data_IF_373660811182
#
_entry.id   IF_373660811182
#
_cell.length_a   1.000
_cell.length_b   1.000
_cell.length_c   1.000
_cell.angle_alpha   90.00
_cell.angle_beta   90.00
_cell.angle_gamma   90.00
#
_symmetry.space_group_name_H-M   'P 1'
#
loop_
_entity.id
_entity.type
_entity.pdbx_description
1 polymer ?
#
# COMPACT_ATOMS: atom_id res chain seq x y z
N UNK A 1 -23.76 14.28 -15.99
CA UNK A 1 -22.66 13.70 -15.21
C UNK A 1 -22.24 12.87 -15.16
N UNK A 2 -21.26 12.82 -15.29
CA UNK A 2 -20.26 12.04 -15.38
C UNK A 2 -19.94 10.93 -13.95
N UNK A 3 -19.13 10.07 -13.56
CA UNK A 3 -18.82 9.00 -13.13
C UNK A 3 -17.29 9.84 -12.69
N UNK A 4 -17.15 10.01 -11.31
CA UNK A 4 -15.73 10.14 -10.83
C UNK A 4 -14.74 8.90 -10.31
N UNK A 5 -13.67 8.57 -11.24
CA UNK A 5 -13.32 7.42 -10.89
C UNK A 5 -11.56 7.56 -10.47
N UNK A 6 -11.24 6.74 -9.63
CA UNK A 6 -9.87 6.84 -9.18
C UNK A 6 -9.13 5.40 -8.86
N UNK A 7 -7.77 4.85 -9.56
CA UNK A 7 -7.04 3.88 -9.37
C UNK A 7 -6.36 3.67 -7.45
N UNK A 8 -6.68 3.10 -6.77
CA UNK A 8 -6.24 3.09 -5.82
C UNK A 8 -5.84 1.70 -5.36
N UNK A 9 -3.77 1.83 -5.23
CA UNK A 9 -3.03 0.77 -5.08
C UNK A 9 -2.53 0.95 -4.48
N UNK A 10 -1.70 -0.84 -3.36
CA UNK A 10 -0.90 -0.95 -2.56
C UNK A 10 0.68 -0.94 -3.33
N UNK A 11 0.86 -1.03 -4.54
CA UNK A 11 1.92 -0.69 -5.09
C UNK A 11 3.16 0.85 -5.03
N UNK A 12 3.95 0.18 -3.94
CA UNK A 12 5.01 1.28 -4.05
C UNK A 12 5.95 1.38 -4.10
N UNK A 13 7.02 0.60 -4.61
CA UNK A 13 8.18 -0.26 -4.91
C UNK A 13 8.27 1.10 -6.46
N UNK A 14 7.19 1.55 -7.47
CA UNK A 14 7.23 2.34 -7.92
C UNK A 14 6.30 3.41 -8.00
N UNK A 15 6.75 4.89 -8.90
CA UNK A 15 6.33 6.00 -8.82
C UNK A 15 4.52 5.80 -9.67
N UNK A 16 4.30 7.16 -9.62
CA UNK A 16 2.95 7.13 -10.42
C UNK A 16 2.77 7.26 -11.58
N UNK A 17 4.16 7.80 -12.36
CA UNK A 17 4.39 7.85 -14.05
C UNK A 17 4.44 6.29 -13.88
N UNK A 18 4.94 5.79 -13.68
CA UNK A 18 5.04 4.09 -14.08
C UNK A 18 3.70 3.29 -14.10
N UNK A 19 3.37 3.31 -12.98
CA UNK A 19 1.80 2.94 -12.53
C UNK A 19 0.93 3.28 -13.78
N UNK A 20 0.74 4.49 -14.53
CA UNK A 20 0.07 4.70 -15.41
C UNK A 20 0.49 4.55 -16.67
N UNK A 21 1.84 4.38 -16.88
CA UNK A 21 2.13 3.98 -18.32
C UNK A 21 1.97 1.87 -18.27
N UNK A 22 1.99 1.39 -16.93
CA UNK A 22 1.75 0.17 -16.86
C UNK A 22 0.16 -0.16 -16.98
N UNK A 23 -0.98 0.76 -16.30
CA UNK A 23 -2.48 0.61 -16.98
C UNK A 23 -2.82 0.96 -17.92
N UNK A 24 -2.12 2.19 -18.84
CA UNK A 24 -2.04 2.51 -20.49
C UNK A 24 -1.79 1.08 -21.22
N UNK A 25 -0.82 0.74 -20.78
CA UNK A 25 -0.37 -0.39 -21.99
C UNK A 25 -1.60 -1.62 -21.60
N UNK A 26 -2.39 -1.76 -20.58
CA UNK A 26 -3.55 -2.83 -20.76
C UNK A 26 -4.86 -2.06 -20.82
N UNK A 27 -4.86 -0.82 -21.78
CA UNK A 27 -5.44 -0.45 -22.16
C UNK A 27 -6.35 1.07 -21.36
N UNK A 28 -6.00 0.92 -20.10
CA UNK A 28 -6.91 1.63 -18.99
C UNK A 28 -5.87 3.15 -19.58
N UNK A 29 -6.86 4.19 -20.08
CA UNK A 29 -6.40 5.95 -19.64
C UNK A 29 -6.71 6.44 -18.45
N UNK A 30 -5.80 6.87 -17.27
CA UNK A 30 -5.81 7.25 -16.39
C UNK A 30 -4.69 8.68 -16.02
N UNK A 31 -4.90 9.74 -16.17
CA UNK A 31 -3.91 10.51 -15.67
C UNK A 31 -3.29 10.72 -14.66
N UNK A 32 -2.33 11.05 -14.11
CA UNK A 32 -1.43 11.11 -12.99
C UNK A 32 -2.33 10.92 -11.72
N UNK A 33 -3.33 12.48 -11.77
CA UNK A 33 -3.83 12.67 -10.75
C UNK A 33 -5.28 11.83 -10.38
N UNK A 34 -5.55 11.22 -11.63
CA UNK A 34 -6.56 10.15 -11.23
C UNK A 34 -6.54 8.99 -10.67
N UNK A 35 -4.41 8.53 -9.94
CA UNK A 35 -3.86 7.28 -9.74
C UNK A 35 -3.71 7.95 -8.32
N UNK A 36 -3.67 6.98 -7.10
CA UNK A 36 -3.31 7.10 -5.31
C UNK A 36 -2.75 6.11 -5.51
N UNK A 37 -1.75 5.90 -5.30
CA UNK A 37 -0.94 4.81 -4.28
C UNK A 37 -0.25 4.96 -3.25
N UNK A 38 0.29 4.30 -2.39
CA UNK A 38 0.50 3.70 -1.35
C UNK A 38 1.90 4.63 -1.07
N UNK A 39 2.55 4.37 -1.92
CA UNK A 39 3.62 5.47 -1.91
C UNK A 39 3.21 7.25 -1.54
N UNK A 40 2.41 7.31 -2.33
CA UNK A 40 1.62 8.48 -2.62
C UNK A 40 1.17 9.16 -1.15
N UNK A 41 0.69 8.10 -0.38
CA UNK A 41 0.11 8.45 1.09
C UNK A 41 1.15 7.99 1.50
N UNK A 42 2.43 7.89 1.53
CA UNK A 42 3.48 7.78 2.74
C UNK A 42 4.27 9.07 1.98
N UNK A 43 4.37 9.58 1.19
CA UNK A 43 5.03 10.51 1.06
C UNK A 43 4.07 11.74 1.71
N UNK A 44 2.80 11.76 1.38
CA UNK A 44 2.20 12.89 2.00
C UNK A 44 1.89 12.87 4.00
N UNK A 45 2.23 11.44 4.24
CA UNK A 45 1.94 11.07 5.55
C UNK A 45 3.45 11.60 5.95
N UNK A 46 4.45 11.21 5.74
CA UNK A 46 5.74 11.84 5.82
C UNK A 46 6.63 13.57 5.75
N UNK A 47 5.29 13.75 4.92
CA UNK A 47 5.46 15.36 4.48
C UNK A 47 5.01 16.15 6.08
N UNK A 48 3.84 15.83 6.95
CA UNK A 48 3.59 16.45 8.11
C UNK A 48 3.70 15.51 9.40
N UNK A 49 4.69 14.21 9.00
CA UNK A 49 5.04 13.62 10.36
C UNK A 49 6.84 13.05 10.03
N UNK A 50 7.31 13.78 9.98
CA UNK A 50 8.73 13.29 9.53
C UNK A 50 9.58 13.21 10.73
N UNK A 51 10.35 12.08 10.77
CA UNK A 51 11.13 11.50 11.74
C UNK A 51 12.46 12.63 11.89
N UNK A 52 13.01 12.72 12.89
CA UNK A 52 13.81 13.09 13.15
C UNK A 52 15.20 12.65 12.86
N UNK A 53 16.05 13.07 11.74
CA UNK A 53 17.02 12.72 11.24
C UNK A 53 16.46 11.57 9.73
N UNK A 54 17.61 10.69 9.52
CA UNK A 54 17.92 10.28 7.90
C UNK A 54 16.83 9.13 7.92
N UNK A 55 15.68 9.12 6.86
CA UNK A 55 15.27 7.92 6.61
C UNK A 55 15.56 6.76 5.60
N UNK A 56 16.03 5.95 6.23
CA UNK A 56 16.26 4.76 5.28
C UNK A 56 15.44 4.14 4.86
N UNK A 57 15.21 4.33 3.12
CA UNK A 57 14.53 3.66 2.20
C UNK A 57 15.17 2.59 1.44
N UNK A 58 14.10 1.57 1.75
CA UNK A 58 13.95 -0.05 1.39
C UNK A 58 13.27 -0.43 0.03
N UNK A 59 13.59 -0.83 -1.06
CA UNK A 59 12.42 -1.85 -2.00
C UNK A 59 12.11 -1.06 -2.95
N UNK A 60 12.87 0.34 -3.02
CA UNK A 60 12.71 1.18 -4.02
C UNK A 60 13.33 0.73 -5.45
N UNK A 61 12.42 0.74 -6.71
CA UNK A 61 12.89 0.43 -7.49
C UNK A 61 12.41 1.52 -8.57
N UNK A 62 11.88 2.20 -8.40
CA UNK A 62 11.26 3.72 -9.41
C UNK A 62 12.17 4.82 -8.80
N UNK A 63 11.52 6.14 -9.50
CA UNK A 63 12.08 6.88 -9.16
C UNK A 63 12.36 7.33 -7.83
N UNK A 64 13.80 7.94 -7.57
CA UNK A 64 13.97 8.28 -5.62
C UNK A 64 12.91 8.79 -5.49
N UNK A 65 12.98 7.69 -3.84
CA UNK A 65 12.06 8.99 -3.08
C UNK A 65 12.62 9.81 -2.35
N UNK A 66 11.51 10.76 -2.18
CA UNK A 66 11.94 12.12 -1.53
C UNK A 66 10.55 12.89 -1.08
N UNK A 67 11.17 12.94 0.29
CA UNK A 67 10.27 14.09 1.18
C UNK A 67 10.78 15.63 1.04
N UNK A 68 10.53 16.71 1.17
CA UNK A 68 10.47 17.71 1.14
C UNK A 68 11.47 18.18 2.88
N UNK A 69 12.27 18.24 2.78
CA UNK A 69 13.42 19.15 4.17
C UNK A 69 13.74 17.62 5.16
N UNK A 70 13.54 16.00 4.44
CA UNK A 70 13.85 15.20 4.99
C UNK A 70 14.99 14.24 3.84
N UNK A 71 16.05 14.08 4.68
CA UNK A 71 17.07 13.07 3.84
C UNK A 71 16.58 11.94 4.01
N UNK A 72 16.39 11.34 2.66
CA UNK A 72 16.22 9.84 2.48
C UNK A 72 17.12 9.15 1.76
N UNK A 73 17.45 8.28 2.49
CA UNK A 73 18.57 7.31 2.06
C UNK A 73 18.46 6.35 1.34
N UNK A 74 18.70 5.85 0.07
CA UNK A 74 18.31 4.78 -0.40
C UNK A 74 19.08 3.08 0.31
N UNK A 75 18.77 2.28 0.60
CA UNK A 75 19.93 1.67 1.41
C UNK A 75 20.19 0.42 0.46
N UNK A 76 21.76 0.27 0.60
CA UNK A 76 21.92 -1.19 0.38
C UNK A 76 22.27 -2.30 1.41
N UNK A 77 22.62 -3.30 0.87
CA UNK A 77 23.09 -4.41 1.89
C UNK A 77 24.32 -4.07 2.47
N UNK A 78 24.69 -2.87 3.35
CA UNK A 78 25.57 -2.68 4.70
C UNK A 78 25.05 -2.57 5.65
N UNK A 79 25.41 -3.14 6.19
CA UNK A 79 24.88 -2.89 7.83
C UNK A 79 25.07 -1.60 8.56
N UNK A 80 26.33 -1.48 8.21
CA UNK A 80 26.80 -0.30 9.15
C UNK A 80 25.78 1.28 8.61
N UNK A 81 25.58 1.61 7.24
CA UNK A 81 24.32 2.73 6.70
C UNK A 81 23.07 2.35 7.89
N UNK A 82 22.70 1.04 8.10
CA UNK A 82 21.33 0.80 8.71
C UNK A 82 21.51 1.56 10.15
N UNK A 83 22.74 1.57 10.68
CA UNK A 83 23.00 1.78 11.83
C UNK A 83 22.56 3.50 12.17
N UNK A 84 22.82 4.08 11.17
CA UNK A 84 23.30 5.41 10.86
C UNK A 84 21.52 6.24 10.60
N UNK A 85 20.52 5.70 10.52
CA UNK A 85 18.94 5.79 9.87
C UNK A 85 18.40 5.58 11.21
N UNK A 86 17.84 6.91 11.18
CA UNK A 86 16.62 7.51 12.33
C UNK A 86 15.62 7.08 12.28
N UNK A 87 15.29 6.04 10.94
CA UNK A 87 13.89 5.26 11.26
C UNK A 87 13.89 4.46 9.64
N UNK A 88 12.51 3.46 9.07
CA UNK A 88 12.69 3.29 7.50
C UNK A 88 12.03 3.22 7.63
N UNK A 89 11.51 3.50 6.10
CA UNK A 89 10.29 2.71 5.05
C UNK A 89 10.59 1.88 4.23
N UNK A 90 10.05 1.04 4.00
CA UNK A 90 9.37 -0.38 2.84
C UNK A 90 8.37 -0.29 2.03
N UNK A 91 8.78 0.09 0.86
CA UNK A 91 7.90 0.24 -0.14
C UNK A 91 7.75 -0.82 -1.32
N UNK A 92 8.87 -1.95 -1.37
CA UNK A 92 8.76 -2.75 -1.43
C UNK A 92 9.36 -4.02 -1.39
N UNK A 93 9.07 -5.55 -2.02
CA UNK A 93 10.01 -6.52 -1.98
C UNK A 93 10.91 -7.36 -3.08
N UNK A 94 10.99 -6.61 -4.36
CA UNK A 94 10.95 -7.27 -5.13
C UNK A 94 12.79 -7.88 -5.28
N UNK A 95 13.62 -6.83 -4.73
CA UNK A 95 15.03 -7.65 -4.50
C UNK A 95 15.11 -7.81 -2.97
N UNK A 96 13.78 -8.58 -1.95
CA UNK A 96 14.08 -9.00 -0.71
C UNK A 96 14.21 -9.85 -0.40
N UNK A 97 15.36 -10.35 0.91
CA UNK A 97 16.29 -11.95 0.55
C UNK A 97 16.49 -11.52 1.93
N UNK A 98 16.97 -13.37 2.96
CA UNK A 98 17.43 -13.55 3.88
C UNK A 98 18.43 -12.35 5.01
N UNK A 99 19.00 -11.65 3.88
CA UNK A 99 19.85 -10.83 4.13
C UNK A 99 19.57 -9.22 4.87
N UNK A 100 18.48 -9.43 3.64
CA UNK A 100 17.64 -7.79 3.89
C UNK A 100 17.20 -7.89 5.03
N UNK A 101 16.38 -9.24 5.20
CA UNK A 101 15.25 -9.68 6.72
C UNK A 101 16.05 -9.41 8.30
N UNK A 102 17.29 -10.07 7.56
CA UNK A 102 18.05 -9.98 8.94
C UNK A 102 18.76 -9.03 9.47
N UNK A 103 19.55 -7.82 8.91
CA UNK A 103 19.97 -6.88 8.85
C UNK A 103 18.58 -5.37 9.13
N UNK A 104 17.39 -5.68 9.05
CA UNK A 104 16.58 -4.85 9.78
C UNK A 104 16.34 -5.35 10.46
N UNK A 105 16.14 -6.55 10.94
CA UNK A 105 15.38 -7.53 11.94
C UNK A 105 16.36 -7.14 13.14
N UNK A 106 17.70 -6.70 12.86
CA UNK A 106 18.49 -6.75 13.87
C UNK A 106 18.72 -5.03 14.38
N UNK A 107 18.89 -4.53 13.50
CA UNK A 107 19.43 -3.29 13.28
C UNK A 107 17.44 -2.35 14.37
N UNK A 108 16.97 -3.09 14.18
CA UNK A 108 15.51 -2.40 14.90
C UNK A 108 15.46 -3.61 16.04
N UNK A 109 16.03 -4.01 16.35
CA UNK A 109 16.40 -5.06 17.92
C UNK A 109 16.75 -4.31 18.64
N UNK A 110 18.27 -4.28 18.25
CA UNK A 110 19.23 -3.26 18.66
C UNK A 110 19.00 -1.64 18.95
N UNK A 111 18.71 -1.08 18.30
CA UNK A 111 17.96 -0.07 18.24
C UNK A 111 16.63 0.59 18.00
N UNK A 112 15.29 0.23 18.73
CA UNK A 112 14.57 0.05 17.72
C UNK A 112 14.13 1.83 17.72
N UNK A 113 13.67 1.76 16.32
CA UNK A 113 12.95 3.20 15.36
C UNK A 113 12.15 3.12 14.99
N UNK A 114 11.18 3.98 14.57
CA UNK A 114 9.95 4.19 13.48
C UNK A 114 10.11 3.22 12.38
N UNK A 115 9.18 2.38 11.67
CA UNK A 115 9.32 1.47 10.55
C UNK A 115 8.10 1.75 9.96
N UNK A 116 7.85 2.99 8.82
CA UNK A 116 6.81 2.64 8.01
C UNK A 116 7.05 1.69 7.01
N UNK A 117 5.49 1.44 6.76
CA UNK A 117 5.51 0.40 5.76
C UNK A 117 4.29 1.00 4.49
N UNK A 118 4.79 1.25 3.44
CA UNK A 118 3.85 1.64 2.29
C UNK A 118 3.05 0.29 1.44
N UNK A 119 3.76 -0.70 2.08
CA UNK A 119 2.75 -1.68 0.96
C UNK A 119 2.22 -3.07 2.28
N UNK A 120 0.87 -2.75 2.00
CA UNK A 120 0.17 -3.56 3.83
C UNK A 120 0.16 -5.38 2.47
N UNK A 121 0.21 -5.62 1.69
CA UNK A 121 -0.12 -6.49 1.27
C UNK A 121 0.90 -7.70 1.67
N UNK A 122 -0.16 -8.79 1.97
CA UNK A 122 0.33 -10.47 2.04
C UNK A 122 1.16 -10.90 1.36
N UNK A 123 0.53 -10.80 0.13
CA UNK A 123 0.77 -11.33 -1.10
C UNK A 123 0.40 -10.51 -2.16
N UNK A 124 0.68 -10.57 -3.43
CA UNK A 124 -0.37 -10.10 -4.85
C UNK A 124 -0.29 -11.03 -5.78
N UNK A 125 -1.15 -10.85 -6.56
CA UNK A 125 -1.17 -12.14 -7.41
C UNK A 125 -0.87 -11.47 -9.05
N UNK A 126 -0.16 -12.44 -9.65
CA UNK A 126 -0.02 -12.25 -10.81
C UNK A 126 -0.34 -13.54 -11.99
N UNK A 127 -0.06 -13.30 -13.07
CA UNK A 127 -1.14 -13.81 -14.31
C UNK A 127 -0.95 -15.68 -13.58
N UNK A 128 0.25 -16.12 -13.53
CA UNK A 128 0.29 -17.90 -13.24
C UNK A 128 0.90 -18.04 -11.82
N UNK A 129 1.57 -16.84 -10.70
CA UNK A 129 2.00 -17.01 -9.44
C UNK A 129 1.65 -15.91 -8.51
N UNK A 130 1.71 -16.03 -7.43
CA UNK A 130 1.76 -14.96 -6.49
C UNK A 130 3.41 -14.31 -6.16
N UNK A 131 3.37 -13.05 -5.87
CA UNK A 131 4.66 -12.75 -5.14
C UNK A 131 4.40 -12.16 -3.70
N UNK A 132 5.26 -12.57 -2.87
CA UNK A 132 5.42 -11.95 -1.37
C UNK A 132 6.02 -10.92 -0.97
N UNK A 133 4.89 -10.18 -0.71
CA UNK A 133 5.03 -8.78 -0.31
C UNK A 133 5.16 -7.85 0.99
N UNK A 134 5.56 -7.04 1.33
CA UNK A 134 6.35 -6.30 2.97
C UNK A 134 5.59 -6.86 3.79
N UNK A 135 3.70 -6.99 3.92
CA UNK A 135 3.99 -7.31 5.34
C UNK A 135 3.78 -8.86 5.69
N UNK A 136 3.89 -9.61 4.62
CA UNK A 136 4.52 -10.91 4.83
C UNK A 136 6.01 -10.74 6.29
N UNK A 137 7.26 -9.96 5.45
CA UNK A 137 8.27 -10.05 6.20
C UNK A 137 8.27 -9.14 7.31
N UNK A 138 7.16 -8.32 7.00
CA UNK A 138 7.18 -7.31 8.49
C UNK A 138 6.22 -8.57 9.71
N UNK A 139 5.41 -8.90 9.27
CA UNK A 139 4.90 -10.07 10.58
C UNK A 139 5.76 -10.89 11.03
N UNK A 140 7.11 -11.24 10.06
CA UNK A 140 8.06 -11.84 10.80
C UNK A 140 9.25 -11.19 11.37
N UNK A 141 9.21 -10.10 11.45
CA UNK A 141 9.87 -8.99 12.17
C UNK A 141 9.14 -8.76 13.54
N UNK A 142 8.13 -8.60 13.68
CA UNK A 142 6.70 -8.21 15.03
C UNK A 142 7.24 -9.40 15.42
N UNK A 143 6.93 -10.70 14.85
CA UNK A 143 7.04 -12.35 15.31
C UNK A 143 8.42 -12.44 16.29
N UNK A 144 9.34 -11.66 15.60
CA UNK A 144 10.89 -12.18 16.22
C UNK A 144 11.04 -10.56 17.11
N UNK A 145 10.36 -9.69 17.75
CA UNK A 145 10.58 -8.68 18.94
C UNK A 145 10.69 -7.08 18.22
N UNK A 146 10.81 -6.96 16.73
CA UNK A 146 10.29 -5.69 16.48
C UNK A 146 9.20 -5.07 16.59
N UNK A 147 8.90 -3.59 17.06
CA UNK A 147 7.46 -2.92 17.34
C UNK A 147 7.17 -2.72 16.14
N UNK A 148 5.49 -2.44 16.65
CA UNK A 148 4.45 -2.37 15.56
C UNK A 148 4.75 -1.25 14.40
N UNK A 149 4.73 -1.45 13.12
CA UNK A 149 5.24 -0.31 12.34
C UNK A 149 3.83 0.22 11.80
N UNK A 150 3.99 1.39 11.38
CA UNK A 150 2.88 2.53 10.83
C UNK A 150 2.67 2.06 9.32
N UNK A 151 1.60 1.41 8.98
CA UNK A 151 0.96 0.96 7.77
C UNK A 151 0.20 2.07 7.13
N UNK A 152 0.75 2.23 5.94
CA UNK A 152 0.34 3.56 5.04
C UNK A 152 -0.55 2.79 3.69
N UNK A 153 -0.59 2.21 3.41
CA UNK A 153 -1.73 1.48 2.46
C UNK A 153 -2.97 1.36 3.16
N UNK A 154 -3.69 0.29 2.25
CA UNK A 154 -4.66 -0.28 2.20
C UNK A 154 -4.87 -1.61 3.09
N UNK A 155 -5.67 -2.22 4.28
CA UNK A 155 -6.98 -1.35 4.73
C UNK A 155 -6.87 -0.21 5.30
N UNK A 156 -5.76 0.74 5.69
CA UNK A 156 -5.33 1.45 6.47
C UNK A 156 -5.98 2.89 6.10
N UNK A 157 -6.37 3.75 6.86
CA UNK A 157 -7.27 5.48 6.82
C UNK A 157 -6.32 5.72 5.58
N UNK A 158 -5.31 5.86 6.10
CA UNK A 158 -4.04 7.37 5.61
C UNK A 158 -4.48 6.74 3.86
N UNK A 159 -4.20 5.96 2.97
CA UNK A 159 -4.55 5.71 1.66
C UNK A 159 -5.87 6.43 1.27
N UNK A 160 -6.72 5.98 2.07
CA UNK A 160 -8.13 6.40 1.71
C UNK A 160 -8.67 7.46 2.37
N UNK A 161 -8.12 8.31 2.71
CA UNK A 161 -8.19 9.89 3.17
C UNK A 161 -7.60 10.74 1.98
N UNK A 162 -6.37 10.25 1.95
CA UNK A 162 -5.38 11.04 0.77
C UNK A 162 -6.36 10.84 -1.05
N UNK A 163 -6.92 9.76 -1.14
CA UNK A 163 -8.25 9.29 -2.25
C UNK A 163 -9.29 10.33 -2.24
N UNK A 164 -9.96 10.26 -1.02
CA UNK A 164 -11.11 11.24 -1.03
C UNK A 164 -10.94 12.22 -1.19
N UNK A 165 -9.65 12.90 -0.69
CA UNK A 165 -9.44 14.32 -1.09
C UNK A 165 -9.56 14.72 -2.51
N UNK A 166 -8.50 13.62 -2.77
CA UNK A 166 -8.01 13.50 -4.83
C UNK A 166 -9.41 13.84 -5.24
N UNK A 167 -10.55 12.70 -4.68
CA UNK A 167 -11.57 12.33 -5.51
C UNK A 167 -12.82 13.85 -5.33
N UNK A 168 -12.20 14.40 -4.42
CA UNK A 168 -13.57 15.59 -3.95
C UNK A 168 -12.77 16.79 -4.82
N UNK A 169 -11.36 16.92 -5.07
CA UNK A 169 -10.88 18.01 -6.23
C UNK A 169 -11.33 17.83 -7.38
N UNK A 170 -11.17 16.41 -8.08
CA UNK A 170 -11.72 15.71 -9.29
C UNK A 170 -13.10 16.21 -9.53
N UNK A 171 -13.92 15.67 -8.83
CA UNK A 171 -15.34 16.20 -8.74
C UNK A 171 -15.40 18.01 -8.80
N UNK A 172 -14.68 18.66 -8.09
CA UNK A 172 -15.22 19.93 -7.98
C UNK A 172 -16.11 20.26 -7.29
N UNK A 173 -16.42 19.31 -6.28
CA UNK A 173 -17.62 19.47 -5.47
C UNK A 173 -17.74 18.10 -4.40
N UNK A 174 -18.26 18.56 -3.00
CA UNK A 174 -17.68 17.81 -2.15
C UNK A 174 -19.03 16.43 -2.36
N UNK A 175 -18.25 15.23 -1.83
CA UNK A 175 -19.17 14.07 -2.15
C UNK A 175 -19.26 13.50 -1.10
N UNK A 176 -20.34 12.50 -0.94
CA UNK A 176 -20.99 12.13 0.62
C UNK A 176 -20.50 11.08 0.41
N UNK A 177 -19.84 10.05 1.35
CA UNK A 177 -19.28 8.82 1.41
C UNK A 177 -19.97 7.46 0.88
N UNK A 178 -21.55 7.54 1.26
CA UNK A 178 -22.23 6.89 0.92
C UNK A 178 -22.43 6.41 -0.56
N UNK A 179 -22.54 7.48 -1.22
CA UNK A 179 -22.11 7.47 -3.12
C UNK A 179 -21.08 6.93 -3.50
N UNK A 180 -19.98 6.89 -2.34
CA UNK A 180 -18.63 6.71 -3.19
C UNK A 180 -18.36 5.01 -3.13
N UNK A 181 -17.64 4.53 -3.52
CA UNK A 181 -17.93 2.96 -4.22
C UNK A 181 -16.34 2.18 -4.20
N UNK A 182 -15.56 1.70 -3.41
CA UNK A 182 -14.47 1.30 -3.62
C UNK A 182 -14.62 -0.61 -3.92
N UNK A 183 -14.41 -0.40 -5.45
CA UNK A 183 -14.17 -1.94 -6.26
C UNK A 183 -13.15 -2.40 -6.12
N UNK A 184 -12.80 -3.94 -5.56
CA UNK A 184 -11.59 -4.43 -5.45
C UNK A 184 -11.90 -5.75 -5.07
N UNK A 185 -10.88 -6.38 -5.17
CA UNK A 185 -10.70 -8.08 -5.39
C UNK A 185 -10.57 -8.88 -4.30
N UNK A 186 -9.45 -8.03 -3.35
CA UNK A 186 -9.69 -8.42 -1.46
C UNK A 186 -9.93 -7.96 -0.85
N UNK A 187 -10.72 -9.10 0.00
CA UNK A 187 -11.64 -8.95 1.61
C UNK A 187 -10.46 -7.85 2.20
N UNK A 188 -9.63 -8.13 2.70
CA UNK A 188 -8.75 -7.82 3.77
C UNK A 188 -7.51 -6.29 3.64
N UNK A 189 -8.09 -5.87 2.38
CA UNK A 189 -7.28 -4.53 1.94
C UNK A 189 -8.96 -3.74 1.37
N UNK A 190 -9.40 -3.95 0.15
CA UNK A 190 -10.51 -3.38 -0.38
C UNK A 190 -11.53 -3.00 0.38
N UNK A 191 -12.06 -3.92 0.85
CA UNK A 191 -13.49 -4.37 1.50
C UNK A 191 -13.19 -4.10 2.83
N UNK A 192 -12.21 -4.44 4.13
CA UNK A 192 -12.23 -3.92 5.16
C UNK A 192 -11.89 -2.33 5.15
N UNK A 193 -11.16 -1.96 4.26
CA UNK A 193 -10.62 -0.62 4.14
C UNK A 193 -11.71 0.25 3.98
N UNK A 194 -12.42 0.19 3.08
CA UNK A 194 -13.61 1.11 2.57
C UNK A 194 -15.10 0.54 3.49
N UNK A 195 -15.40 -0.52 4.09
CA UNK A 195 -16.21 -0.54 5.18
C UNK A 195 -15.59 0.21 6.59
N UNK A 196 -14.51 0.53 7.43
CA UNK A 196 -13.78 1.11 7.94
C UNK A 196 -14.34 2.48 8.47
N UNK A 197 -14.33 2.69 6.66
CA UNK A 197 -14.31 4.61 6.68
C UNK A 197 -15.73 4.52 6.39
N UNK A 198 -16.68 3.64 6.25
CA UNK A 198 -18.26 4.40 5.62
C UNK A 198 -18.07 4.32 4.08
N UNK A 199 -17.23 3.99 3.01
CA UNK A 199 -17.87 3.54 1.98
C UNK A 199 -18.44 2.71 1.51
N UNK A 200 -19.08 2.29 -0.09
CA UNK A 200 -19.90 1.29 -0.04
C UNK A 200 -18.95 0.18 -0.69
N UNK A 201 -18.90 -0.51 -0.32
CA UNK A 201 -17.75 -1.88 -0.79
C UNK A 201 -18.37 -3.08 -1.77
N UNK A 202 -17.76 -3.12 -2.92
CA UNK A 202 -17.82 -3.89 -4.34
C UNK A 202 -16.78 -5.42 -4.23
N UNK A 203 -16.88 -6.00 -3.76
CA UNK A 203 -16.02 -7.59 -4.54
C UNK A 203 -16.16 -8.14 -5.35
N UNK A 204 -15.41 -7.71 -6.45
CA UNK A 204 -15.21 -8.32 -7.90
C UNK A 204 -14.22 -9.59 -7.52
N UNK A 205 -14.80 -11.03 -8.39
CA UNK A 205 -14.37 -12.77 -7.64
C UNK A 205 -14.15 -13.30 -8.69
N UNK A 206 -14.27 -12.97 -9.87
CA UNK A 206 -13.57 -13.89 -11.03
C UNK A 206 -11.90 -13.50 -11.40
N UNK A 207 -11.74 -12.53 -10.96
CA UNK A 207 -10.21 -12.02 -10.64
C UNK A 207 -9.35 -11.38 -9.65
N UNK A 208 -8.21 -11.41 -9.92
CA UNK A 208 -7.54 -11.48 -8.01
C UNK A 208 -7.15 -12.48 -7.54
N UNK A 209 -7.12 -12.01 -6.00
CA UNK A 209 -6.56 -13.23 -5.05
C UNK A 209 -7.63 -14.38 -4.77
N UNK A 210 -8.76 -13.55 -5.25
CA UNK A 210 -10.35 -15.14 -4.39
C UNK A 210 -10.64 -15.52 -5.99
N UNK A 211 -10.20 -15.24 -7.20
CA UNK A 211 -10.55 -16.20 -8.51
C UNK A 211 -10.51 -17.54 -8.33
N UNK A 212 -11.65 -18.37 -8.40
CA UNK A 212 -11.96 -19.49 -7.84
C UNK A 212 -11.39 -20.08 -6.81
N UNK A 213 -11.97 -19.45 -5.94
CA UNK A 213 -12.23 -19.54 -4.47
C UNK A 213 -13.82 -19.60 -3.95
N UNK A 214 -14.39 -20.26 -3.25
CA UNK A 214 -15.57 -19.94 -2.41
C UNK A 214 -15.76 -18.87 -1.86
N UNK A 215 -16.04 -17.65 -1.99
CA UNK A 215 -16.25 -16.54 -1.83
C UNK A 215 -17.22 -16.76 -0.50
N UNK A 216 -18.07 -16.90 -0.10
CA UNK A 216 -19.20 -17.24 0.96
C UNK A 216 -18.36 -17.95 2.06
N UNK A 217 -17.24 -18.89 1.68
CA UNK A 217 -16.70 -19.29 2.40
C UNK A 217 -15.36 -18.61 3.31
N UNK A 218 -14.79 -17.85 2.54
CA UNK A 218 -13.75 -16.70 2.74
C UNK A 218 -14.78 -15.45 3.77
N UNK A 219 -15.71 -15.10 2.78
CA UNK A 219 -16.56 -14.40 4.04
C UNK A 219 -17.33 -14.91 5.48
N UNK A 220 -17.34 -16.03 5.48
CA UNK A 220 -17.63 -16.65 6.69
C UNK A 220 -16.32 -16.95 7.55
N UNK A 221 -15.21 -17.10 7.28
CA UNK A 221 -14.38 -17.24 7.65
C UNK A 221 -13.14 -15.74 8.10
N UNK A 222 -13.76 -14.86 7.55
CA UNK A 222 -12.88 -13.67 7.95
C UNK A 222 -13.94 -12.67 8.93
N UNK A 223 -15.28 -12.75 8.71
CA UNK A 223 -16.05 -11.62 8.89
C UNK A 223 -16.15 -11.13 8.16
N UNK A 224 -15.68 -10.41 7.22
CA UNK A 224 -15.54 -9.33 5.99
C UNK A 224 -16.78 -9.50 5.29
N UNK A 225 -17.79 -8.18 5.09
CA UNK A 225 -18.90 -8.24 4.44
C UNK A 225 -18.61 -7.69 3.71
N UNK A 226 -18.86 -7.77 2.33
CA UNK A 226 -18.88 -6.44 1.41
C UNK A 226 -20.59 -6.31 0.96
N UNK A 227 -20.66 -5.20 0.93
CA UNK A 227 -22.13 -4.34 0.33
C UNK A 227 -22.31 -5.11 -0.92
N UNK A 228 -21.31 -5.54 -2.10
CA UNK A 228 -22.01 -6.05 -2.77
C UNK A 228 -21.15 -6.86 -3.48
N UNK A 229 -21.58 -7.91 -4.33
CA UNK A 229 -20.10 -8.71 -5.03
C UNK A 229 -20.92 -9.03 -6.00
N UNK A 230 -19.93 -8.51 -6.91
CA UNK A 230 -19.80 -8.32 -8.76
C UNK A 230 -18.60 -10.06 -9.44
N UNK A 231 -19.12 -10.43 -10.22
CA UNK A 231 -18.54 -11.32 -10.87
C UNK A 231 -17.12 -10.65 -11.98
N UNK A 232 -17.38 -9.28 -12.06
CA UNK A 232 -16.43 -8.85 -12.88
C UNK A 232 -17.40 -8.36 -14.29
N UNK A 233 -16.55 -7.70 -15.08
CA UNK A 233 -16.23 -7.82 -16.54
C UNK A 233 -16.30 -9.40 -17.51
#
# INVERSE_FOLDING_TARGET
>A
MGITLLVVTNGASNDTSKKRDQLSSLGLEFSNDEIISSRDAAEVFLSFNKPEGPLGVLGNIGNKFTIPDLECVELEQDYSIFEEMSSFILLGTTMWDTMWQDMLLNSLKDNPRPLFVANPDIVAPHENKFSIEPAYFISHLIANGAHLPFWLGKPFPTIFELALNRMTELAGRHLTLSRIGMVGDTLHTDILGSNSIGLKSVLMTNHGLFRNENIAKMIKKTGIIPDFIIEGP
#
